data_IF_862072031646
#
_entry.id   IF_862072031646
#
_cell.length_a   1.000
_cell.length_b   1.000
_cell.length_c   1.000
_cell.angle_alpha   90.00
_cell.angle_beta   90.00
_cell.angle_gamma   90.00
#
_symmetry.space_group_name_H-M   'P 1'
#
loop_
_entity.id
_entity.type
_entity.pdbx_description
1 polymer ?
#
# COMPACT_ATOMS: atom_id res chain seq x y z
N UNK A 1 -16.98 -6.70 -1.49
CA UNK A 1 -16.16 -6.72 -2.28
C UNK A 1 -15.12 -6.32 -1.28
N UNK A 2 -14.31 -6.70 -1.24
CA UNK A 2 -13.01 -6.31 -0.28
C UNK A 2 -11.96 -4.97 -0.85
N UNK A 3 -11.87 -3.91 -0.64
CA UNK A 3 -11.24 -2.99 -1.32
C UNK A 3 -10.23 -2.21 -0.11
N UNK A 4 -8.82 -2.14 -1.04
CA UNK A 4 -7.33 -2.75 -0.34
C UNK A 4 -7.23 -1.08 -0.93
N UNK A 5 -6.56 -0.57 -0.11
CA UNK A 5 -5.87 1.21 -0.97
C UNK A 5 -4.85 0.45 -0.87
N UNK A 6 -3.73 0.58 -2.63
CA UNK A 6 -2.48 0.36 -2.31
C UNK A 6 -1.76 1.63 -3.39
N UNK A 7 -0.93 2.02 -3.49
CA UNK A 7 -0.37 3.32 -4.68
C UNK A 7 1.19 3.04 -4.72
N UNK A 8 1.80 3.93 -5.68
CA UNK A 8 3.42 3.27 -6.06
C UNK A 8 3.96 4.34 -4.50
N UNK A 9 3.20 5.51 -4.00
CA UNK A 9 3.63 6.24 -3.46
C UNK A 9 3.71 5.66 -1.72
N UNK A 10 3.21 4.95 -1.66
CA UNK A 10 3.70 3.86 -0.57
C UNK A 10 4.58 3.13 -0.30
N UNK A 11 5.36 3.02 -1.30
CA UNK A 11 7.02 2.29 -1.65
C UNK A 11 7.91 3.66 -1.62
N UNK A 12 8.67 3.39 -0.24
CA UNK A 12 9.95 4.38 -0.09
C UNK A 12 11.26 3.86 -0.01
N UNK A 13 12.09 4.30 -0.79
CA UNK A 13 13.49 3.81 -0.63
C UNK A 13 13.54 4.30 0.70
N UNK A 14 14.53 3.16 1.23
CA UNK A 14 14.82 3.34 3.05
C UNK A 14 16.43 3.01 2.86
N UNK A 15 17.69 3.46 3.60
CA UNK A 15 18.90 3.52 4.24
C UNK A 15 18.97 2.26 4.48
N UNK A 16 19.99 1.54 4.05
CA UNK A 16 21.16 0.04 4.73
C UNK A 16 20.52 0.25 6.00
N UNK A 17 19.83 -0.77 7.16
CA UNK A 17 19.77 -1.17 8.14
C UNK A 17 18.48 -0.85 8.61
N UNK A 18 17.55 0.13 8.10
CA UNK A 18 15.72 0.94 8.33
C UNK A 18 15.27 -0.14 9.48
N UNK A 19 14.81 -0.07 10.35
CA UNK A 19 14.03 -1.42 11.14
C UNK A 19 12.57 -1.35 10.47
N UNK A 20 11.82 -0.44 9.86
CA UNK A 20 10.61 -0.26 8.82
C UNK A 20 10.58 -0.76 7.74
N UNK A 21 9.97 -2.35 7.80
CA UNK A 21 9.83 -3.19 6.80
C UNK A 21 9.19 -2.81 5.23
N UNK A 22 9.75 -2.40 4.49
CA UNK A 22 9.57 -1.35 3.38
C UNK A 22 8.66 -2.17 2.33
N UNK A 23 9.62 -3.70 1.89
CA UNK A 23 9.59 -4.55 1.20
C UNK A 23 7.83 -4.84 1.49
N UNK A 24 7.39 -5.15 2.41
CA UNK A 24 6.18 -5.87 2.70
C UNK A 24 5.16 -4.82 2.08
N UNK A 25 5.29 -3.59 1.75
CA UNK A 25 4.54 -2.99 1.11
C UNK A 25 4.57 -2.99 -0.37
N UNK A 26 5.38 -3.46 -1.04
CA UNK A 26 5.51 -4.33 -2.59
C UNK A 26 5.18 -5.97 -2.29
N UNK A 27 5.55 -6.56 -1.71
CA UNK A 27 5.44 -7.94 -1.55
C UNK A 27 4.04 -8.40 -0.97
N UNK A 28 3.16 -7.64 0.13
CA UNK A 28 2.10 -7.77 0.16
C UNK A 28 0.94 -7.95 -0.80
N UNK A 29 0.72 -7.03 -1.78
CA UNK A 29 0.14 -6.44 -2.47
C UNK A 29 -0.06 -7.83 -3.66
N UNK A 30 1.25 -8.49 -4.05
CA UNK A 30 1.95 -9.26 -4.83
C UNK A 30 1.20 -10.86 -4.60
N UNK A 31 1.67 -10.91 -3.52
CA UNK A 31 1.48 -12.08 -2.72
C UNK A 31 -0.27 -12.47 -2.52
N UNK A 32 -0.81 -11.71 -2.36
CA UNK A 32 -2.15 -11.63 -2.67
C UNK A 32 -2.72 -12.14 -3.67
N UNK A 33 -2.42 -11.32 -4.89
CA UNK A 33 -2.79 -12.12 -6.36
C UNK A 33 -2.35 -12.82 -6.54
N UNK A 34 -0.92 -13.46 -6.25
CA UNK A 34 -0.37 -14.92 -6.46
C UNK A 34 -1.13 -16.14 -5.84
N UNK A 35 -1.58 -15.90 -4.57
CA UNK A 35 -2.53 -16.63 -3.74
C UNK A 35 -3.63 -16.61 -4.35
N UNK A 36 -4.73 -15.83 -5.29
CA UNK A 36 -5.69 -15.87 -5.45
C UNK A 36 -6.82 -15.38 -4.63
N UNK A 37 -6.29 -14.98 -3.52
CA UNK A 37 -6.81 -14.58 -2.34
C UNK A 37 -7.49 -12.93 -2.74
N UNK A 38 -6.87 -12.44 -4.07
CA UNK A 38 -7.37 -11.14 -4.13
C UNK A 38 -6.54 -10.83 -5.90
N UNK A 39 -7.83 -10.13 -6.41
CA UNK A 39 -7.39 -10.06 -8.23
C UNK A 39 -7.12 -8.57 -8.28
N UNK A 40 -6.59 -7.60 -9.39
CA UNK A 40 -6.35 -6.46 -9.38
C UNK A 40 -7.82 -5.49 -9.45
N UNK A 41 -8.68 -6.05 -9.29
CA UNK A 41 -9.96 -5.14 -9.05
C UNK A 41 -10.48 -5.15 -7.82
N UNK A 42 -9.72 -5.72 -6.73
CA UNK A 42 -9.56 -5.30 -5.40
C UNK A 42 -8.93 -4.08 -4.54
N UNK A 43 -8.11 -3.63 -5.22
CA UNK A 43 -6.95 -2.27 -5.32
C UNK A 43 -7.46 -1.17 -5.97
N UNK A 44 -7.00 -0.37 -5.17
CA UNK A 44 -7.77 0.97 -5.88
C UNK A 44 -6.67 2.20 -5.28
N UNK A 45 -5.97 3.17 -6.22
CA UNK A 45 -5.16 4.21 -5.63
C UNK A 45 -5.67 5.19 -4.77
N UNK A 46 -5.56 5.43 -3.72
CA UNK A 46 -6.21 6.34 -2.87
C UNK A 46 -6.04 7.89 -3.26
N UNK A 47 -7.04 8.63 -2.78
CA UNK A 47 -6.81 10.37 -2.87
C UNK A 47 -5.56 10.85 -2.15
N UNK A 48 -5.16 12.01 -2.48
CA UNK A 48 -5.10 13.16 -0.84
C UNK A 48 -5.94 13.55 -0.45
N UNK A 49 -5.06 13.13 1.10
CA UNK A 49 -6.03 14.01 1.93
C UNK A 49 -6.08 15.33 2.30
N UNK A 50 -7.07 15.96 2.15
CA UNK A 50 -8.17 17.81 2.46
C UNK A 50 -7.28 18.05 3.44
N UNK A 51 -7.00 19.05 3.46
CA UNK A 51 -6.20 19.88 4.87
C UNK A 51 -7.23 19.84 6.23
N UNK A 52 -8.08 19.84 5.76
CA UNK A 52 -9.23 20.29 6.79
C UNK A 52 -10.04 18.57 7.73
N UNK A 53 -9.51 17.77 6.93
CA UNK A 53 -9.46 16.16 7.60
C UNK A 53 -8.18 15.75 8.47
N UNK A 54 -7.15 16.46 8.21
CA UNK A 54 -6.25 16.60 9.30
C UNK A 54 -6.09 17.34 10.44
N UNK A 55 -6.75 16.50 11.95
CA UNK A 55 -6.64 16.89 12.98
C UNK A 55 -5.19 17.53 13.56
N UNK A 56 -4.80 18.90 13.76
CA UNK A 56 -3.85 19.46 14.48
C UNK A 56 -3.95 19.11 16.45
#
# INVERSE_FOLDING_TARGET
MLKIAFGQSYIYPLKKGHRFPMEKYELIPEQLIRRNICTDSNFFNPTEIKKSDVMH
#
